data_IF_385607934986
#
_entry.id   IF_385607934986
#
_cell.length_a   1.000
_cell.length_b   1.000
_cell.length_c   1.000
_cell.angle_alpha   90.00
_cell.angle_beta   90.00
_cell.angle_gamma   90.00
#
_symmetry.space_group_name_H-M   'P 1'
#
loop_
_entity.id
_entity.type
_entity.pdbx_description
1 polymer ?
#
# COMPACT_ATOMS: atom_id res chain seq x y z
N UNK A 1 10.36 15.76 -5.46
CA UNK A 1 9.52 15.34 -5.76
C UNK A 1 9.27 14.32 -6.99
N UNK A 2 10.65 13.84 -7.62
CA UNK A 2 10.39 12.98 -8.80
C UNK A 2 10.56 11.79 -7.77
N UNK A 3 11.35 11.55 -7.22
CA UNK A 3 11.48 10.04 -6.38
C UNK A 3 9.78 9.26 -6.23
N UNK A 4 9.26 10.59 -5.42
CA UNK A 4 7.81 10.38 -5.01
C UNK A 4 6.98 9.55 -6.52
N UNK A 5 7.22 10.21 -7.03
CA UNK A 5 6.55 9.65 -8.55
C UNK A 5 6.98 8.24 -8.83
N UNK A 6 8.40 8.62 -9.16
CA UNK A 6 9.24 7.33 -9.50
C UNK A 6 8.72 6.20 -8.85
N UNK A 7 8.15 5.60 -7.34
CA UNK A 7 8.35 4.76 -6.81
C UNK A 7 7.04 4.79 -6.73
N UNK A 8 5.92 5.33 -7.12
CA UNK A 8 4.40 5.32 -7.00
C UNK A 8 3.95 4.57 -8.19
N UNK A 9 4.73 5.13 -9.26
CA UNK A 9 5.16 4.20 -10.34
C UNK A 9 5.25 2.45 -10.71
N UNK A 10 6.36 2.16 -10.00
CA UNK A 10 7.26 0.99 -9.67
C UNK A 10 6.38 0.29 -8.17
N UNK A 11 5.73 0.82 -7.58
CA UNK A 11 4.92 0.16 -6.74
C UNK A 11 3.31 -0.08 -7.52
N UNK A 12 2.54 0.38 -8.69
CA UNK A 12 1.89 0.41 -9.39
C UNK A 12 2.14 -0.80 -10.42
N UNK A 13 3.14 -0.69 -10.99
CA UNK A 13 3.66 -1.76 -12.01
C UNK A 13 4.22 -3.19 -10.97
N UNK A 14 4.43 -3.16 -10.14
CA UNK A 14 4.84 -4.56 -9.09
C UNK A 14 3.48 -5.40 -8.89
N UNK A 15 2.60 -4.29 -8.42
CA UNK A 15 1.25 -4.81 -8.13
C UNK A 15 0.19 -5.28 -9.71
N UNK A 16 0.45 -4.41 -10.55
CA UNK A 16 0.15 -5.24 -12.15
C UNK A 16 0.39 -6.85 -12.56
N UNK A 17 1.92 -6.50 -12.14
CA UNK A 17 2.65 -7.75 -12.16
C UNK A 17 2.57 -8.89 -11.19
N UNK A 18 1.79 -8.73 -10.33
CA UNK A 18 1.71 -9.70 -9.21
C UNK A 18 0.13 -10.20 -9.73
N UNK A 19 -0.74 -9.42 -9.84
CA UNK A 19 -1.93 -9.65 -10.43
C UNK A 19 -2.29 -10.35 -11.58
N UNK A 20 -0.97 -10.18 -12.65
CA UNK A 20 -1.28 -11.27 -13.74
C UNK A 20 -0.46 -12.46 -13.19
N UNK A 21 0.50 -12.44 -12.34
CA UNK A 21 1.09 -13.68 -11.86
C UNK A 21 0.14 -14.94 -11.01
N UNK A 22 -1.09 -13.59 -10.62
CA UNK A 22 -2.10 -14.40 -10.28
C UNK A 22 -3.09 -15.43 -10.43
N UNK A 23 -3.33 -14.68 -12.23
CA UNK A 23 -4.04 -15.20 -12.82
C UNK A 23 -3.52 -16.23 -13.82
N UNK A 24 -2.24 -16.17 -13.74
CA UNK A 24 -1.86 -17.08 -14.21
C UNK A 24 -1.46 -18.53 -13.36
N UNK A 25 -1.89 -18.53 -12.56
CA UNK A 25 -1.85 -19.20 -10.92
C UNK A 25 -0.38 -19.65 -10.45
N UNK A 26 0.55 -18.66 -10.38
CA UNK A 26 1.50 -18.92 -9.81
C UNK A 26 1.76 -18.16 -8.88
N UNK A 27 1.07 -17.01 -8.53
CA UNK A 27 0.40 -16.54 -6.95
C UNK A 27 -0.68 -16.76 -6.49
N UNK A 28 -1.05 -17.24 -4.91
CA UNK A 28 -1.83 -17.38 -4.27
C UNK A 28 -2.86 -16.26 -4.10
N UNK A 29 -3.86 -16.27 -3.62
CA UNK A 29 -4.79 -15.60 -3.42
C UNK A 29 -4.10 -14.73 -2.02
N UNK A 30 -3.37 -15.23 -1.09
CA UNK A 30 -2.87 -14.69 0.01
C UNK A 30 -1.80 -13.91 0.03
N UNK A 31 -0.64 -14.39 -0.75
CA UNK A 31 0.30 -14.16 -1.15
C UNK A 31 0.06 -12.06 -2.06
N UNK A 32 -0.66 -12.31 -3.03
CA UNK A 32 -1.54 -11.15 -3.53
C UNK A 32 -1.89 -10.14 -2.67
N UNK A 33 -2.78 -10.42 -1.83
CA UNK A 33 -3.64 -9.93 -0.43
C UNK A 33 -1.65 -9.01 0.30
N UNK A 34 -1.22 -9.88 0.63
CA UNK A 34 0.18 -9.04 1.42
C UNK A 34 0.82 -8.51 0.53
N UNK A 35 1.15 -8.46 -0.34
CA UNK A 35 1.95 -7.56 -1.21
C UNK A 35 1.28 -5.95 -1.45
N UNK A 36 -0.19 -6.53 -2.19
CA UNK A 36 -1.24 -5.39 -1.99
C UNK A 36 -1.34 -4.59 -1.02
N UNK A 37 -1.44 -5.32 -0.05
CA UNK A 37 -1.48 -4.53 1.32
C UNK A 37 -0.46 -3.72 1.78
N UNK A 38 0.39 -4.64 1.55
CA UNK A 38 1.98 -3.56 2.19
C UNK A 38 2.51 -2.42 0.80
N UNK A 39 2.47 -2.51 -0.43
CA UNK A 39 2.14 -1.66 -1.28
C UNK A 39 1.18 -0.29 -1.23
N UNK A 40 0.08 -0.46 -0.56
CA UNK A 40 -1.00 0.01 0.02
C UNK A 40 -0.49 1.17 1.27
N UNK A 41 0.05 0.42 2.15
CA UNK A 41 0.76 0.68 3.36
C UNK A 41 1.58 1.75 3.23
N UNK A 42 2.65 1.44 2.67
CA UNK A 42 4.02 2.09 1.93
C UNK A 42 3.60 3.33 1.86
N UNK A 43 2.45 3.54 1.03
CA UNK A 43 2.05 4.95 -0.13
C UNK A 43 1.62 5.64 1.26
N UNK A 44 0.48 5.24 2.24
CA UNK A 44 -0.04 5.90 2.94
C UNK A 44 0.75 6.75 3.87
N UNK A 45 1.55 5.96 4.87
CA UNK A 45 2.57 6.27 5.23
C UNK A 45 3.71 6.81 4.70
N UNK A 46 4.17 7.39 3.27
CA UNK A 46 4.89 8.41 2.98
C UNK A 46 3.83 9.48 2.73
N UNK A 47 2.71 9.17 2.28
CA UNK A 47 2.13 10.46 2.10
C UNK A 47 1.81 11.53 3.47
N UNK A 48 1.40 10.17 4.85
CA UNK A 48 1.17 10.83 6.11
C UNK A 48 2.56 11.36 6.06
N UNK A 49 4.01 11.12 5.85
CA UNK A 49 5.02 12.23 6.73
C UNK A 49 4.74 13.24 5.43
N UNK A 50 4.89 13.30 4.76
CA UNK A 50 4.64 14.66 3.69
C UNK A 50 3.82 15.59 4.56
N UNK A 51 2.24 15.59 4.80
CA UNK A 51 1.38 15.65 5.36
C UNK A 51 2.18 16.46 6.06
N UNK A 52 2.70 15.28 7.16
CA UNK A 52 3.58 15.94 8.54
C UNK A 52 4.26 17.26 8.57
N UNK A 53 4.74 16.56 7.20
CA UNK A 53 6.13 18.16 7.13
C UNK A 53 5.28 19.23 6.66
N UNK A 54 4.24 19.21 5.80
CA UNK A 54 3.22 20.17 5.55
C UNK A 54 2.37 20.95 6.57
N UNK A 55 2.63 20.12 7.71
CA UNK A 55 2.01 21.18 9.00
C UNK A 55 0.87 20.61 8.59
N UNK A 56 -0.27 19.82 8.33
CA UNK A 56 -0.95 19.27 8.43
C UNK A 56 -1.47 17.72 9.21
N UNK A 57 -1.40 17.61 10.38
CA UNK A 57 -1.68 16.92 10.66
C UNK A 57 -2.77 15.99 10.95
N UNK A 58 -4.02 16.34 10.47
CA UNK A 58 -5.35 15.85 10.31
C UNK A 58 -4.97 14.94 9.28
N UNK A 59 -4.69 15.38 8.18
CA UNK A 59 -4.67 14.71 6.57
C UNK A 59 -3.64 13.70 6.97
N UNK A 60 -2.20 13.57 8.01
CA UNK A 60 -1.68 12.72 8.54
C UNK A 60 -2.11 11.93 9.26
N UNK A 61 -3.09 11.92 10.52
CA UNK A 61 -3.66 11.22 10.61
C UNK A 61 -4.52 10.14 10.07
N UNK A 62 -5.46 10.40 9.19
CA UNK A 62 -6.53 9.92 8.39
C UNK A 62 -5.94 8.84 7.78
N UNK A 63 -4.52 9.74 6.70
CA UNK A 63 -3.88 8.29 6.20
C UNK A 63 -3.11 7.25 7.10
N UNK A 64 -2.79 7.48 8.01
CA UNK A 64 -2.10 6.23 9.21
C UNK A 64 -3.05 5.41 9.29
N UNK A 65 -4.55 6.24 9.65
CA UNK A 65 -5.73 4.91 10.35
C UNK A 65 -5.92 4.48 9.22
N UNK A 66 -6.09 4.68 8.28
CA UNK A 66 -6.63 3.69 7.22
C UNK A 66 -5.55 2.73 6.46
N UNK A 67 -4.21 3.08 6.53
CA UNK A 67 -3.15 2.33 6.36
C UNK A 67 -3.28 1.15 7.65
N UNK A 68 -3.65 1.58 8.93
CA UNK A 68 -4.26 0.52 10.18
C UNK A 68 -5.30 -0.54 10.05
N UNK A 69 -5.84 0.10 8.93
CA UNK A 69 -7.69 -0.81 8.78
C UNK A 69 -7.36 -1.52 7.24
N UNK A 70 -6.78 -1.49 6.81
CA UNK A 70 -6.50 -2.30 5.82
C UNK A 70 -5.23 -3.80 6.24
N UNK A 71 -4.58 -3.44 7.19
CA UNK A 71 -3.57 -4.23 7.53
C UNK A 71 -4.57 -5.41 8.69
N UNK A 72 -5.62 -4.60 9.54
CA UNK A 72 -6.22 -5.51 10.38
C UNK A 72 -7.26 -6.43 9.42
N UNK A 73 -8.02 -5.66 8.13
CA UNK A 73 -8.75 -6.89 7.32
C UNK A 73 -7.99 -7.78 6.12
N UNK A 74 -6.53 -7.53 6.12
CA UNK A 74 -5.35 -8.31 5.98
C UNK A 74 -5.77 -9.54 6.72
N UNK A 75 -5.45 -8.63 8.02
CA UNK A 75 -4.98 -10.01 8.97
C UNK A 75 -6.47 -10.87 9.40
N UNK A 76 -7.49 -10.25 9.44
CA UNK A 76 -9.06 -11.17 9.32
C UNK A 76 -9.15 -11.66 8.00
N UNK A 77 -8.60 -11.82 7.09
CA UNK A 77 -8.56 -12.61 5.89
C UNK A 77 -7.58 -14.27 6.04
N UNK A 78 -6.54 -13.86 6.85
CA UNK A 78 -5.73 -14.80 7.01
C UNK A 78 -6.05 -15.81 8.31
N UNK A 79 -6.29 -15.40 9.20
CA UNK A 79 -7.19 -16.25 10.07
C UNK A 79 -8.40 -16.89 9.97
#
# INVERSE_FOLDING_TARGET
>A
MEQDKLYRTIMSAAALVLLALYFFGIVNEVTLLYVLGFCWVYMTVRQALKYIKEGNTVMAVLSGLLGCAMIALILKRVL
#
